data_IF_728214892787
#
_entry.id   IF_728214892787
#
_cell.length_a   1.000
_cell.length_b   1.000
_cell.length_c   1.000
_cell.angle_alpha   90.00
_cell.angle_beta   90.00
_cell.angle_gamma   90.00
#
_symmetry.space_group_name_H-M   'P 1'
#
loop_
_entity.id
_entity.type
_entity.pdbx_description
1 polymer ?
#
# COMPACT_ATOMS: atom_id res chain seq x y z
N UNK A 1 39.66 -19.69 57.46
CA UNK A 1 39.58 -20.12 56.20
C UNK A 1 38.29 -20.34 55.60
N UNK A 2 37.80 -19.32 54.97
CA UNK A 2 36.45 -19.36 54.10
C UNK A 2 35.46 -19.13 55.05
N UNK A 3 34.30 -18.53 54.24
CA UNK A 3 34.13 -17.18 53.33
C UNK A 3 32.79 -16.90 53.95
N UNK A 4 32.93 -15.18 53.36
CA UNK A 4 32.16 -14.00 53.76
C UNK A 4 30.97 -14.21 52.37
N UNK A 5 29.84 -14.33 53.11
CA UNK A 5 28.42 -13.88 52.81
C UNK A 5 28.01 -12.65 53.49
N UNK A 6 28.20 -11.28 52.49
CA UNK A 6 27.20 -9.90 53.08
C UNK A 6 27.23 -9.38 51.91
N UNK A 7 25.81 -8.60 51.87
CA UNK A 7 25.05 -7.88 50.89
C UNK A 7 24.29 -8.47 50.26
N UNK A 8 23.60 -8.47 50.79
CA UNK A 8 22.22 -7.47 50.03
C UNK A 8 21.35 -6.67 51.14
N UNK A 9 21.83 -5.64 50.14
CA UNK A 9 20.83 -4.03 50.45
C UNK A 9 21.14 -3.13 49.04
N UNK A 10 20.48 -2.86 48.72
CA UNK A 10 20.96 -1.29 47.93
C UNK A 10 20.16 -1.37 46.49
N UNK A 11 18.83 -2.02 46.38
CA UNK A 11 17.85 -1.07 45.28
C UNK A 11 17.56 0.12 45.58
N UNK A 12 17.98 1.41 45.51
CA UNK A 12 17.22 2.83 45.83
C UNK A 12 16.25 2.57 44.60
N UNK A 13 14.67 2.67 45.54
CA UNK A 13 13.63 3.03 45.08
C UNK A 13 14.04 4.18 43.58
N UNK A 14 13.82 3.57 42.36
CA UNK A 14 13.57 4.62 41.00
C UNK A 14 12.21 5.45 41.51
N UNK A 15 12.83 6.61 41.62
CA UNK A 15 12.01 7.93 41.55
C UNK A 15 11.54 7.88 40.44
N UNK A 16 10.41 7.66 40.15
CA UNK A 16 9.60 7.84 38.94
C UNK A 16 8.77 9.16 38.77
N UNK A 17 9.23 10.01 37.87
CA UNK A 17 8.37 11.39 37.86
C UNK A 17 7.20 11.47 36.65
N UNK A 18 7.00 11.18 36.46
CA UNK A 18 5.68 11.21 35.70
C UNK A 18 5.65 12.69 35.09
N UNK A 19 6.13 13.17 34.22
CA UNK A 19 5.96 14.75 33.27
C UNK A 19 4.97 14.38 32.19
N UNK A 20 3.60 15.05 32.27
CA UNK A 20 2.86 15.17 31.30
C UNK A 20 3.18 15.48 30.19
N UNK A 21 4.22 17.14 30.18
CA UNK A 21 4.27 17.36 29.04
C UNK A 21 5.50 16.40 28.14
N UNK A 22 5.79 15.40 28.66
CA UNK A 22 6.18 14.21 27.91
C UNK A 22 5.52 12.99 27.34
N UNK A 23 4.50 13.21 27.47
CA UNK A 23 3.16 12.35 26.89
C UNK A 23 3.04 13.08 25.91
N UNK A 24 3.54 12.58 24.65
CA UNK A 24 3.11 12.44 23.38
C UNK A 24 1.94 11.89 22.93
N UNK A 25 0.17 12.97 23.21
CA UNK A 25 -0.36 12.28 23.51
C UNK A 25 -1.07 11.70 22.08
N UNK A 26 -0.58 11.91 20.86
CA UNK A 26 -1.03 10.48 20.17
C UNK A 26 0.07 11.10 19.03
N UNK A 27 1.03 10.24 18.83
CA UNK A 27 2.19 9.98 17.51
C UNK A 27 1.52 10.39 15.86
N UNK A 28 2.35 11.35 15.47
CA UNK A 28 1.59 11.78 14.12
C UNK A 28 1.55 10.88 13.42
N UNK A 29 2.57 9.90 13.74
CA UNK A 29 2.74 8.81 12.71
C UNK A 29 1.25 7.70 12.85
N UNK A 30 1.01 7.21 14.07
CA UNK A 30 0.10 6.28 14.77
C UNK A 30 -1.08 7.48 14.18
N UNK A 31 -1.59 8.80 14.00
CA UNK A 31 -2.26 9.57 13.72
C UNK A 31 -2.95 9.10 12.20
N UNK A 32 -1.67 9.35 11.66
CA UNK A 32 -1.85 9.20 9.89
C UNK A 32 -1.81 7.34 9.55
N UNK A 33 -1.32 6.77 10.48
CA UNK A 33 -1.85 5.64 9.80
C UNK A 33 -3.50 4.89 10.57
N UNK A 34 -3.91 5.40 11.17
CA UNK A 34 -5.64 5.21 11.72
C UNK A 34 -6.22 6.01 10.66
N UNK A 35 -6.19 6.92 10.25
CA UNK A 35 -7.14 7.91 9.04
C UNK A 35 -6.97 7.24 8.00
N UNK A 36 -5.49 6.51 7.43
CA UNK A 36 -5.12 5.98 6.50
C UNK A 36 -6.05 4.79 6.18
N UNK A 37 -6.24 4.10 6.99
CA UNK A 37 -6.89 2.39 7.64
C UNK A 37 -8.17 2.60 7.19
N UNK A 38 -8.94 4.27 8.11
CA UNK A 38 -10.32 4.49 7.51
C UNK A 38 -10.60 4.93 6.36
N UNK A 39 -9.90 6.14 5.53
CA UNK A 39 -9.83 6.17 4.16
C UNK A 39 -9.76 4.97 3.33
N UNK A 40 -9.12 3.91 3.28
CA UNK A 40 -9.02 2.96 2.57
C UNK A 40 -9.70 1.73 3.03
N UNK A 41 -10.74 1.65 4.29
CA UNK A 41 -11.91 0.71 4.59
C UNK A 41 -12.99 1.62 4.08
N UNK A 42 -13.10 2.64 3.70
CA UNK A 42 -14.29 3.66 3.11
C UNK A 42 -14.29 3.21 1.72
N UNK A 43 -12.81 3.35 1.07
CA UNK A 43 -12.46 2.96 0.01
C UNK A 43 -13.51 0.95 -0.75
N UNK A 44 -12.58 0.27 -0.27
CA UNK A 44 -13.18 -1.11 -0.13
C UNK A 44 -14.15 -1.29 -0.13
N UNK A 45 -15.31 -0.60 0.83
CA UNK A 45 -16.31 -0.79 1.27
C UNK A 45 -17.43 0.16 0.46
N UNK A 46 -16.61 0.63 -0.75
CA UNK A 46 -17.76 1.35 -1.39
C UNK A 46 -18.45 2.43 -0.76
N UNK A 47 -18.08 3.33 -0.31
CA UNK A 47 -18.59 4.48 0.61
C UNK A 47 -17.78 5.71 0.04
N UNK A 48 -17.75 6.54 -0.77
CA UNK A 48 -17.00 7.32 -1.53
C UNK A 48 -17.01 8.36 -0.80
N UNK A 49 -18.09 8.75 -0.52
CA UNK A 49 -18.41 10.20 0.72
C UNK A 49 -17.92 9.96 1.63
N UNK A 50 -17.53 8.98 2.46
CA UNK A 50 -16.82 8.58 3.49
C UNK A 50 -15.83 8.87 3.66
N UNK A 51 -14.89 8.05 2.74
CA UNK A 51 -13.84 8.16 2.09
C UNK A 51 -12.92 9.32 1.95
N UNK A 52 -13.83 10.39 1.06
CA UNK A 52 -13.62 11.69 0.50
C UNK A 52 -13.19 12.77 2.02
N UNK A 53 -14.53 12.42 2.86
CA UNK A 53 -13.95 13.01 4.25
C UNK A 53 -12.74 12.40 5.19
N UNK A 54 -12.99 11.55 5.32
CA UNK A 54 -11.17 10.76 5.78
C UNK A 54 -10.15 10.94 4.68
N UNK A 55 -9.99 11.09 3.51
CA UNK A 55 -9.21 11.86 3.24
C UNK A 55 -8.62 13.05 3.54
N UNK A 56 -9.94 14.01 3.28
CA UNK A 56 -9.48 15.47 3.72
C UNK A 56 -8.62 15.54 5.03
N UNK A 57 -9.00 14.95 6.38
CA UNK A 57 -8.32 14.71 7.60
C UNK A 57 -6.55 14.37 7.51
N UNK A 58 -6.41 14.01 6.72
CA UNK A 58 -4.63 13.38 6.16
C UNK A 58 -4.40 14.02 5.51
N UNK A 59 -5.07 14.52 4.21
CA UNK A 59 -4.77 15.21 2.48
C UNK A 59 -3.03 15.85 3.10
N UNK A 60 -2.97 17.11 4.10
CA UNK A 60 -2.12 18.04 4.38
C UNK A 60 -0.68 17.41 4.98
N UNK A 61 -1.19 15.71 5.19
CA UNK A 61 0.41 15.33 6.11
C UNK A 61 0.83 14.00 5.27
N UNK A 62 -0.32 13.31 4.05
CA UNK A 62 -0.11 12.02 3.87
C UNK A 62 -0.42 12.59 2.28
N UNK A 63 0.40 12.52 1.44
CA UNK A 63 0.92 12.55 -0.07
C UNK A 63 0.01 11.29 -0.43
N UNK A 64 -1.29 11.66 -0.93
CA UNK A 64 -1.76 10.21 -2.02
C UNK A 64 -2.24 10.94 -3.32
N UNK A 65 -1.62 10.53 -4.37
CA UNK A 65 -1.78 10.83 -5.24
C UNK A 65 -2.61 9.62 -6.91
N UNK A 66 -3.08 9.65 -7.64
CA UNK A 66 -3.42 8.53 -8.54
C UNK A 66 -3.26 9.11 -10.21
N UNK A 67 -2.56 7.80 -10.64
CA UNK A 67 -1.87 8.52 -12.23
C UNK A 67 -2.54 6.97 -12.94
N UNK A 68 -2.29 6.69 -14.21
CA UNK A 68 -2.56 6.13 -15.26
C UNK A 68 -1.07 6.26 -16.10
N UNK A 69 0.12 6.58 -15.73
CA UNK A 69 1.22 6.12 -16.51
C UNK A 69 2.40 5.51 -15.02
N UNK A 70 2.04 4.57 -15.30
CA UNK A 70 3.65 3.82 -14.11
C UNK A 70 4.87 4.66 -14.24
N UNK A 71 5.57 4.98 -15.48
CA UNK A 71 6.28 5.79 -15.28
C UNK A 71 6.26 7.09 -14.51
N UNK A 72 5.22 7.71 -14.33
CA UNK A 72 5.01 9.22 -13.62
C UNK A 72 5.10 8.50 -12.43
N UNK A 73 3.85 7.70 -12.23
CA UNK A 73 4.11 6.86 -10.30
C UNK A 73 5.56 6.43 -10.07
N UNK A 74 6.80 6.17 -10.33
CA UNK A 74 8.01 6.11 -10.21
C UNK A 74 9.18 6.90 -10.73
N UNK A 75 8.69 8.03 -11.28
CA UNK A 75 9.70 9.53 -10.97
C UNK A 75 8.82 9.96 -9.75
N UNK A 76 7.27 9.61 -9.21
CA UNK A 76 6.84 10.31 -8.21
C UNK A 76 7.59 10.40 -6.85
N UNK A 77 7.86 8.34 -7.10
CA UNK A 77 8.51 7.81 -5.92
C UNK A 77 9.78 8.31 -5.97
N UNK A 78 10.44 8.29 -6.40
CA UNK A 78 11.67 9.07 -6.72
C UNK A 78 11.85 10.18 -6.38
N UNK A 79 11.54 11.47 -6.86
CA UNK A 79 11.21 12.46 -6.46
C UNK A 79 10.63 12.88 -4.99
N UNK A 80 10.10 12.11 -4.87
CA UNK A 80 9.49 11.99 -2.92
C UNK A 80 10.75 11.71 -2.12
N UNK A 81 11.25 10.49 -1.97
CA UNK A 81 11.98 10.07 -1.42
C UNK A 81 13.43 10.53 -1.13
N UNK A 82 13.30 10.77 0.26
CA UNK A 82 15.04 11.37 0.31
C UNK A 82 15.92 10.49 1.00
N UNK A 83 17.31 10.56 1.29
CA UNK A 83 18.08 9.85 1.72
C UNK A 83 17.96 8.68 1.60
N UNK A 84 17.46 8.16 2.62
CA UNK A 84 17.70 6.59 3.24
C UNK A 84 16.20 5.64 2.96
N UNK A 85 15.29 7.31 2.43
CA UNK A 85 14.05 6.35 2.58
C UNK A 85 13.16 5.96 1.65
N UNK A 86 12.84 4.60 1.58
CA UNK A 86 12.60 3.26 1.18
C UNK A 86 11.11 3.14 0.15
N UNK A 87 11.43 3.38 -0.69
CA UNK A 87 10.17 2.80 -1.88
C UNK A 87 10.39 1.74 -2.68
N UNK A 88 8.71 1.66 -3.14
CA UNK A 88 8.90 0.30 -3.98
C UNK A 88 7.46 0.15 -4.60
N UNK A 89 7.19 -0.38 -5.52
CA UNK A 89 5.83 -0.59 -6.45
C UNK A 89 5.07 -2.45 -5.51
N UNK A 90 3.97 -2.20 -5.09
CA UNK A 90 3.19 -3.21 -4.78
C UNK A 90 2.05 -3.21 -5.64
N UNK A 91 1.80 -4.45 -5.74
CA UNK A 91 0.61 -5.15 -6.57
C UNK A 91 -0.23 -6.58 -5.89
N UNK A 92 -1.19 -6.38 -6.32
CA UNK A 92 -2.42 -7.90 -6.02
C UNK A 92 -1.23 -9.67 -6.37
N UNK A 93 -0.94 -10.21 -5.60
CA UNK A 93 -0.71 -11.65 -5.95
C UNK A 93 -1.71 -12.22 -7.30
N UNK A 94 -2.53 -11.68 -7.55
CA UNK A 94 -3.92 -11.83 -8.68
C UNK A 94 -3.87 -10.76 -9.79
N UNK A 95 -3.26 -10.08 -9.67
CA UNK A 95 -3.40 -8.96 -10.83
C UNK A 95 -2.43 -9.20 -12.25
N UNK A 96 -2.38 -10.45 -12.85
CA UNK A 96 -2.09 -11.35 -13.79
C UNK A 96 -2.40 -10.24 -15.04
N UNK A 97 -2.88 -9.13 -14.92
CA UNK A 97 -3.54 -8.55 -16.40
C UNK A 97 -2.49 -7.07 -16.05
N UNK A 98 -2.09 -7.13 -15.08
CA UNK A 98 -0.66 -5.91 -15.10
C UNK A 98 0.21 -6.03 -16.08
N UNK A 99 0.65 -7.52 -16.63
CA UNK A 99 1.76 -7.75 -17.27
C UNK A 99 1.93 -6.97 -18.71
N UNK A 100 1.04 -6.46 -19.27
CA UNK A 100 1.65 -5.98 -20.59
C UNK A 100 1.83 -4.30 -19.83
N UNK A 101 1.80 -3.85 -18.63
CA UNK A 101 2.06 -2.51 -17.95
C UNK A 101 3.62 -3.01 -17.44
N UNK A 102 4.51 -4.13 -17.63
CA UNK A 102 5.78 -4.77 -17.41
C UNK A 102 5.74 -4.83 -16.10
N UNK A 103 4.79 -5.43 -15.29
CA UNK A 103 4.50 -5.60 -13.92
C UNK A 103 4.35 -7.02 -13.88
N UNK A 104 4.88 -7.49 -13.19
CA UNK A 104 5.07 -9.27 -13.00
C UNK A 104 4.94 -9.71 -11.36
N UNK A 105 3.73 -10.22 -11.28
CA UNK A 105 3.20 -10.91 -9.94
C UNK A 105 3.95 -12.34 -9.31
N UNK A 106 4.15 -13.01 -10.57
CA UNK A 106 4.58 -14.30 -10.28
C UNK A 106 5.79 -14.76 -9.87
N UNK A 107 6.58 -13.34 -9.90
CA UNK A 107 8.14 -14.02 -10.04
C UNK A 107 8.23 -13.06 -8.09
N UNK A 108 8.95 -14.66 -7.92
CA UNK A 108 8.44 -14.05 -6.02
C UNK A 108 10.15 -13.04 -5.67
N UNK A 109 9.88 -12.21 -5.13
CA UNK A 109 10.85 -10.96 -4.86
C UNK A 109 11.76 -12.28 -3.88
N UNK A 110 12.82 -11.77 -3.99
CA UNK A 110 13.82 -12.31 -2.73
C UNK A 110 13.64 -11.13 -1.88
N UNK A 111 13.12 -10.90 -0.47
CA UNK A 111 12.97 -10.18 0.52
C UNK A 111 13.90 -9.49 1.02
N UNK A 112 15.01 -10.51 1.33
CA UNK A 112 16.70 -9.68 2.32
C UNK A 112 16.76 -8.17 1.20
N UNK A 113 17.07 -9.19 -0.27
CA UNK A 113 17.74 -7.99 -1.38
C UNK A 113 17.08 -6.79 -1.61
N UNK A 114 15.39 -7.15 -1.49
CA UNK A 114 14.13 -6.02 -2.06
C UNK A 114 14.17 -5.20 -1.28
N UNK A 115 14.37 -5.65 0.45
CA UNK A 115 13.87 -4.57 1.59
C UNK A 115 15.10 -4.09 2.15
N UNK A 116 16.55 -4.47 1.63
CA UNK A 116 17.51 -4.55 2.77
C UNK A 116 19.08 -3.73 1.42
N UNK A 117 18.98 -3.71 0.42
CA UNK A 117 20.12 -3.40 -0.27
C UNK A 117 19.60 -1.81 -1.02
N UNK A 118 20.71 -1.48 -1.22
CA UNK A 118 20.53 -0.17 -1.34
C UNK A 118 20.56 0.52 -3.01
N UNK A 119 20.58 1.84 -3.16
CA UNK A 119 20.20 2.27 -4.59
C UNK A 119 21.04 2.10 -5.35
N UNK A 120 22.60 0.75 -5.63
CA UNK A 120 22.86 0.47 -6.46
C UNK A 120 23.05 -0.95 -6.81
N UNK A 121 21.88 -1.64 -5.99
CA UNK A 121 21.38 -2.87 -6.32
C UNK A 121 20.26 -3.14 -6.72
N UNK A 122 19.91 -3.28 -7.96
CA UNK A 122 18.85 -3.41 -9.07
C UNK A 122 17.73 -4.47 -8.66
N UNK A 123 18.52 -5.30 -7.67
CA UNK A 123 17.30 -6.39 -6.67
C UNK A 123 16.75 -5.48 -6.08
N UNK A 124 16.69 -4.55 -5.42
CA UNK A 124 16.37 -3.33 -4.11
C UNK A 124 15.12 -2.87 -5.09
N UNK A 125 14.68 -2.71 -3.55
CA UNK A 125 13.34 -1.66 -4.28
C UNK A 125 13.02 -0.64 -4.84
N UNK A 126 14.49 0.11 -4.60
CA UNK A 126 14.96 1.49 -5.26
C UNK A 126 14.53 1.60 -6.89
N UNK A 127 14.69 0.46 -7.24
CA UNK A 127 14.41 0.26 -9.07
C UNK A 127 13.40 0.02 -9.45
N UNK A 128 11.99 -0.47 -8.82
CA UNK A 128 10.74 -0.67 -9.26
C UNK A 128 10.72 -1.41 -10.40
N UNK A 129 11.61 -2.71 -10.11
CA UNK A 129 11.22 -3.38 -11.47
C UNK A 129 11.01 -4.95 -10.71
N UNK A 130 11.13 -4.84 -9.52
CA UNK A 130 10.31 -5.89 -8.74
C UNK A 130 8.83 -5.45 -8.10
N UNK A 131 7.95 -6.29 -8.08
CA UNK A 131 6.49 -5.97 -7.52
C UNK A 131 6.70 -7.00 -6.01
N UNK A 132 6.27 -6.55 -5.05
CA UNK A 132 6.06 -6.73 -3.92
C UNK A 132 4.37 -7.01 -3.68
N UNK A 133 3.90 -8.55 -3.05
CA UNK A 133 2.87 -8.76 -2.94
C UNK A 133 1.92 -8.80 -1.65
N UNK A 134 0.95 -8.94 -1.37
CA UNK A 134 0.30 -8.56 -0.41
C UNK A 134 0.85 -9.49 0.52
N UNK A 135 1.67 -10.83 0.08
CA UNK A 135 2.71 -12.00 1.23
C UNK A 135 3.98 -11.19 1.73
N UNK A 136 4.23 -10.60 0.22
CA UNK A 136 5.98 -9.83 0.58
C UNK A 136 5.92 -9.23 1.41
N UNK A 137 5.32 -8.06 1.29
CA UNK A 137 5.59 -7.09 2.50
C UNK A 137 4.46 -7.43 3.53
N UNK A 138 3.81 -8.16 3.77
CA UNK A 138 2.82 -8.64 4.83
C UNK A 138 3.82 -8.37 6.43
N UNK A 139 3.50 -7.39 7.80
CA UNK A 139 4.28 -7.05 8.52
C UNK A 139 5.26 -6.20 8.17
N UNK A 140 5.91 -5.58 6.88
CA UNK A 140 7.21 -4.87 6.39
C UNK A 140 6.08 -3.67 5.95
N UNK A 141 6.88 -2.48 6.24
CA UNK A 141 6.50 -1.13 5.55
C UNK A 141 7.31 -0.55 4.84
N UNK A 142 6.76 0.24 3.40
CA UNK A 142 8.00 1.22 3.27
C UNK A 142 7.69 3.22 3.16
N UNK A 143 8.04 3.28 3.17
CA UNK A 143 8.15 5.09 3.39
C UNK A 143 7.27 5.70 2.25
N UNK A 144 7.29 5.05 0.84
CA UNK A 144 6.69 5.40 0.07
C UNK A 144 6.21 4.32 -0.89
N UNK A 145 5.11 4.22 -1.77
CA UNK A 145 4.74 3.36 -2.41
C UNK A 145 4.08 3.16 -3.87
N UNK A 146 4.15 2.80 -4.83
CA UNK A 146 3.17 2.76 -5.95
C UNK A 146 2.09 1.47 -5.67
N UNK A 147 1.34 1.95 -5.42
CA UNK A 147 0.00 0.46 -5.20
C UNK A 147 -0.30 0.35 -6.69
N UNK A 148 -0.29 -1.10 -7.87
CA UNK A 148 -0.61 -1.01 -9.07
C UNK A 148 -2.19 -1.52 -9.03
N UNK A 149 -2.99 -1.53 -9.19
CA UNK A 149 -4.30 -1.67 -9.14
C UNK A 149 -5.07 -1.98 -10.33
N UNK A 150 -5.14 -3.45 -10.53
CA UNK A 150 -5.45 -4.36 -11.32
C UNK A 150 -7.28 -4.69 -11.63
N UNK A 151 -7.55 -5.85 -12.71
CA UNK A 151 -9.14 -5.80 -13.21
C UNK A 151 -9.49 -7.05 -12.18
N UNK A 152 -8.76 -7.34 -11.24
CA UNK A 152 -8.99 -8.46 -10.01
C UNK A 152 -9.51 -7.49 -8.85
N UNK A 153 -9.60 -6.90 -8.82
CA UNK A 153 -10.61 -6.20 -7.74
C UNK A 153 -11.12 -4.87 -8.41
N UNK A 154 -12.14 -4.92 -9.25
CA UNK A 154 -12.70 -3.88 -10.13
C UNK A 154 -14.14 -3.03 -9.89
N UNK A 155 -13.81 -1.79 -9.98
CA UNK A 155 -15.11 -0.76 -10.03
C UNK A 155 -16.17 -1.17 -11.32
N UNK A 156 -17.54 -1.45 -11.13
CA UNK A 156 -18.06 -1.48 -12.24
C UNK A 156 -19.15 -0.05 -12.86
N UNK A 157 -19.12 0.81 -11.83
CA UNK A 157 -19.72 1.91 -11.62
C UNK A 157 -21.03 2.25 -10.32
N UNK A 158 -21.16 0.71 -9.83
CA UNK A 158 -22.11 0.27 -8.95
C UNK A 158 -21.55 -0.28 -7.39
N UNK A 159 -20.76 -1.34 -7.97
CA UNK A 159 -20.14 -1.96 -6.83
C UNK A 159 -18.72 -2.58 -7.18
N UNK A 160 -18.34 -2.80 -6.39
CA UNK A 160 -16.82 -3.71 -5.94
C UNK A 160 -17.23 -5.14 -6.68
N UNK A 161 -16.58 -5.48 -7.71
CA UNK A 161 -16.14 -7.19 -8.09
C UNK A 161 -14.67 -7.59 -8.06
N UNK A 162 -14.66 -8.79 -7.51
CA UNK A 162 -14.00 -9.64 -7.16
C UNK A 162 -13.92 -10.87 -8.15
N UNK A 163 -12.53 -10.88 -8.70
CA UNK A 163 -12.14 -11.77 -9.81
C UNK A 163 -10.90 -12.78 -9.64
N UNK A 164 -10.78 -13.44 -10.61
CA UNK A 164 -9.83 -14.47 -10.74
C UNK A 164 -9.45 -14.69 -12.13
N UNK A 165 -8.38 -14.30 -12.62
CA UNK A 165 -8.21 -14.15 -14.37
C UNK A 165 -7.79 -15.89 -13.93
N UNK A 166 -8.18 -16.91 -15.22
CA UNK A 166 -7.90 -18.19 -15.60
C UNK A 166 -7.94 -18.44 -16.68
N UNK A 167 -6.51 -18.99 -16.82
CA UNK A 167 -6.46 -19.43 -18.29
C UNK A 167 -6.32 -18.42 -19.20
N UNK A 168 -7.62 -17.88 -20.10
CA UNK A 168 -7.82 -16.51 -20.96
C UNK A 168 -8.79 -15.54 -20.37
N UNK A 169 -9.27 -15.67 -19.67
CA UNK A 169 -10.61 -15.32 -18.54
C UNK A 169 -10.86 -14.87 -17.39
N UNK A 170 -11.35 -13.75 -16.96
CA UNK A 170 -11.68 -13.43 -16.04
C UNK A 170 -12.73 -14.16 -15.28
N UNK A 171 -13.18 -14.86 -14.28
CA UNK A 171 -14.08 -15.53 -13.62
C UNK A 171 -14.29 -14.33 -11.94
N UNK A 172 -15.91 -14.77 -12.01
CA UNK A 172 -16.14 -14.08 -10.47
C UNK A 172 -15.67 -15.02 -9.17
N UNK A 173 -15.36 -14.98 -8.17
CA UNK A 173 -15.36 -15.49 -7.25
C UNK A 173 -16.33 -14.88 -6.32
N UNK A 174 -17.48 -16.18 -6.38
CA UNK A 174 -18.60 -16.65 -5.73
C UNK A 174 -18.39 -16.55 -4.08
N UNK A 175 -16.90 -17.16 -3.94
CA UNK A 175 -16.49 -18.15 -2.23
C UNK A 175 -16.52 -16.36 -1.30
N UNK A 176 -17.22 -16.06 -0.50
CA UNK A 176 -17.63 -15.10 0.39
C UNK A 176 -15.81 -14.72 1.03
N UNK A 177 -15.53 -16.05 1.40
CA UNK A 177 -14.21 -15.86 2.43
C UNK A 177 -12.85 -15.67 0.90
N UNK A 178 -12.84 -15.85 -0.22
CA UNK A 178 -12.06 -15.57 -1.27
C UNK A 178 -12.26 -13.92 -1.69
N UNK A 179 -13.32 -13.39 -1.66
CA UNK A 179 -13.88 -12.31 -1.80
C UNK A 179 -13.34 -11.29 -0.43
N UNK A 180 -13.35 -11.61 0.62
CA UNK A 180 -13.08 -10.65 1.96
C UNK A 180 -11.21 -11.25 2.11
N UNK A 181 -10.69 -11.89 1.16
CA UNK A 181 -9.38 -11.86 1.20
C UNK A 181 -8.54 -11.18 0.57
N UNK A 182 -9.69 -11.47 -0.73
CA UNK A 182 -9.15 -10.09 -2.10
C UNK A 182 -9.41 -8.71 -1.80
N UNK A 183 -10.27 -8.53 -0.95
CA UNK A 183 -10.48 -6.71 -0.72
C UNK A 183 -9.05 -6.57 0.56
N UNK A 184 -9.19 -8.09 1.65
CA UNK A 184 -7.88 -7.71 2.34
C UNK A 184 -6.59 -7.65 1.84
N UNK A 185 -6.62 -7.89 0.66
CA UNK A 185 -5.29 -7.78 -0.19
C UNK A 185 -5.37 -6.61 -0.49
N UNK A 186 -6.14 -5.78 -1.31
CA UNK A 186 -5.66 -4.28 -1.27
C UNK A 186 -5.83 -3.58 -0.03
N UNK A 187 -6.57 -3.56 1.26
CA UNK A 187 -6.57 -3.05 2.12
C UNK A 187 -4.95 -2.83 2.78
N UNK A 188 -4.11 -4.70 3.06
CA UNK A 188 -2.45 -3.93 3.23
C UNK A 188 -2.75 -3.47 1.91
N UNK A 189 -2.26 -3.94 0.84
CA UNK A 189 -1.58 -2.90 -0.03
C UNK A 189 -1.65 -1.71 -0.17
N UNK A 190 -2.42 -0.89 0.30
CA UNK A 190 -2.91 0.51 0.24
C UNK A 190 -2.63 1.00 1.47
N UNK A 191 -1.97 0.24 2.53
CA UNK A 191 -1.90 0.98 3.99
C UNK A 191 -0.04 0.36 4.37
N UNK A 192 0.62 0.07 3.44
CA UNK A 192 1.95 -0.22 3.31
C UNK A 192 2.84 0.60 3.58
N UNK A 193 2.03 1.94 2.96
CA UNK A 193 3.36 3.46 2.74
C UNK A 193 3.30 4.22 4.07
N UNK A 194 4.34 4.62 4.87
CA UNK A 194 4.72 5.23 6.09
C UNK A 194 4.37 6.82 5.88
N UNK A 195 5.01 7.37 4.67
CA UNK A 195 4.97 9.07 4.09
C UNK A 195 3.84 9.06 3.22
N UNK A 196 3.86 8.36 1.96
CA UNK A 196 3.11 8.54 0.97
C UNK A 196 2.85 7.27 0.18
N UNK A 197 1.75 7.53 -0.47
CA UNK A 197 1.34 6.84 -2.09
C UNK A 197 1.10 7.06 -3.27
N UNK A 198 1.27 6.28 -4.29
CA UNK A 198 0.34 6.94 -5.48
C UNK A 198 0.09 5.45 -6.06
N UNK A 199 -1.33 5.72 -6.11
CA UNK A 199 -2.30 4.20 -7.09
C UNK A 199 -1.65 4.81 -8.60
N UNK A 200 -1.61 3.32 -9.05
CA UNK A 200 -1.36 3.26 -10.45
C UNK A 200 -2.68 2.28 -10.71
N UNK A 201 -3.66 2.71 -12.06
CA UNK A 201 -4.20 2.39 -12.63
C UNK A 201 -4.53 2.44 -14.30
N UNK A 202 -3.81 1.24 -14.90
CA UNK A 202 -4.04 1.34 -16.32
C UNK A 202 -4.93 2.07 -17.16
N UNK A 203 -4.71 2.01 -18.29
CA UNK A 203 -5.96 2.89 -19.29
C UNK A 203 -6.75 1.64 -19.51
N UNK A 204 -5.89 0.30 -19.86
CA UNK A 204 -6.22 -1.10 -20.35
C UNK A 204 -6.16 -0.61 -21.77
N UNK A 205 -6.88 -1.63 -22.67
CA UNK A 205 -6.58 -1.77 -24.21
C UNK A 205 -7.89 -2.11 -24.91
N UNK A 206 -8.24 -1.39 -25.85
CA UNK A 206 -9.45 -1.80 -26.75
C UNK A 206 -9.41 -3.24 -27.22
N UNK A 207 -8.07 -3.24 -27.33
CA UNK A 207 -7.73 -4.30 -28.58
C UNK A 207 -7.20 -5.82 -27.76
N UNK A 208 -7.04 -5.31 -26.54
CA UNK A 208 -7.12 -6.93 -25.35
C UNK A 208 -8.48 -7.28 -24.78
N UNK A 209 -9.30 -7.93 -25.16
CA UNK A 209 -10.84 -8.36 -24.20
C UNK A 209 -10.62 -8.65 -23.16
N UNK A 210 -8.97 -8.75 -22.27
CA UNK A 210 -9.19 -9.51 -21.03
C UNK A 210 -8.71 -7.88 -20.55
N UNK A 211 -8.93 -6.95 -20.93
CA UNK A 211 -8.32 -5.58 -20.45
C UNK A 211 -9.03 -4.37 -21.07
N UNK A 212 -10.11 -4.45 -21.50
CA UNK A 212 -10.86 -3.44 -21.78
C UNK A 212 -10.42 -2.21 -20.90
N UNK A 213 -10.60 -0.77 -21.38
CA UNK A 213 -10.40 0.98 -20.81
C UNK A 213 -11.79 0.14 -19.43
N UNK A 214 -12.94 0.28 -20.04
CA UNK A 214 -13.53 0.16 -19.20
C UNK A 214 -13.80 -0.54 -17.57
N UNK A 215 -12.57 -1.95 -17.72
CA UNK A 215 -12.46 -2.55 -16.31
C UNK A 215 -11.76 -1.68 -15.66
N UNK A 216 -10.94 -0.54 -15.94
CA UNK A 216 -9.95 -0.19 -15.09
C UNK A 216 -10.84 1.67 -15.00
N UNK A 217 -11.32 2.28 -15.77
CA UNK A 217 -12.14 3.48 -15.73
C UNK A 217 -12.80 3.75 -14.94
N UNK A 218 -13.57 2.81 -14.61
CA UNK A 218 -15.01 3.06 -13.19
C UNK A 218 -13.81 2.99 -12.05
N UNK A 219 -13.25 1.97 -11.89
CA UNK A 219 -12.09 2.35 -10.43
C UNK A 219 -11.70 3.38 -10.91
N UNK A 220 -10.74 4.23 -11.93
CA UNK A 220 -9.93 4.99 -11.91
C UNK A 220 -10.73 5.68 -11.02
N UNK A 221 -12.43 6.43 -12.37
CA UNK A 221 -13.33 7.60 -11.62
C UNK A 221 -14.01 7.39 -10.30
N UNK A 222 -13.83 6.32 -9.59
CA UNK A 222 -14.57 6.00 -8.40
C UNK A 222 -12.85 6.31 -7.27
N UNK A 223 -11.58 6.61 -7.42
CA UNK A 223 -11.06 7.11 -6.42
C UNK A 223 -10.83 8.05 -6.56
N UNK A 224 -10.99 9.02 -7.64
CA UNK A 224 -11.02 10.08 -8.16
C UNK A 224 -12.16 11.05 -6.88
N UNK A 225 -13.32 9.80 -7.32
CA UNK A 225 -14.77 10.53 -6.62
C UNK A 225 -14.49 10.21 -4.51
N UNK A 226 -13.35 9.07 -4.17
CA UNK A 226 -12.87 9.41 -2.79
C UNK A 226 -11.92 10.66 -2.53
N UNK A 227 -11.82 11.57 -3.24
CA UNK A 227 -11.01 12.45 -3.03
C UNK A 227 -9.44 12.57 -3.47
N UNK A 228 -9.11 11.15 -4.24
CA UNK A 228 -7.49 11.19 -4.38
C UNK A 228 -8.01 11.81 -5.75
N UNK A 229 -6.48 13.26 -5.09
CA UNK A 229 -6.35 14.15 -6.62
C UNK A 229 -5.27 13.25 -7.65
N UNK A 230 -5.62 13.22 -8.86
CA UNK A 230 -5.00 12.80 -10.41
C UNK A 230 -3.77 13.97 -10.51
N UNK A 231 -2.31 12.77 -10.44
CA UNK A 231 -0.94 13.60 -10.65
C UNK A 231 -1.20 13.83 -12.41
N UNK A 232 -1.49 15.24 -12.53
CA UNK A 232 -1.16 15.19 -14.41
C UNK A 232 0.38 14.68 -14.79
N UNK A 233 0.28 14.46 -15.84
CA UNK A 233 1.42 13.42 -16.34
C UNK A 233 2.58 14.72 -17.17
#
# INVERSE_FOLDING_TARGET
>A
MHGGFEDAEGIEELEFEEVESLHLAVSIRSFRAEALSDFVGHVVENQPEQAQEAFGQISEHYPLQLTRDLEVAKRWLRGHARGSERFGVLASSRALRLRPEGIQVKVKVDAPNWFLNDRSDVRSSYYCEEVATEFDIQGLELDWTCVCWDGDFRYDGERWHHLKFRGTKWQRDNQVINQRYLTNAYRVLLTRARQGMIIFVPRGDPDDPTRPPAFYDHTYAYLLRCGVPELES
#
